data_IF_381041382385
#
_entry.id   IF_381041382385
#
_cell.length_a   1.000
_cell.length_b   1.000
_cell.length_c   1.000
_cell.angle_alpha   90.00
_cell.angle_beta   90.00
_cell.angle_gamma   90.00
#
_symmetry.space_group_name_H-M   'P 1'
#
loop_
_entity.id
_entity.type
_entity.pdbx_description
1 polymer ?
#
# COMPACT_ATOMS: atom_id res chain seq x y z
N UNK A 1 -4.48 12.51 17.36
CA UNK A 1 -4.80 13.87 16.37
C UNK A 1 -4.23 13.69 15.47
N UNK A 2 -2.67 13.69 15.37
CA UNK A 2 -2.39 13.48 14.32
C UNK A 2 -2.56 12.19 13.42
N UNK A 3 -2.68 11.11 14.13
CA UNK A 3 -2.53 9.65 13.31
C UNK A 3 -4.14 9.92 12.50
N UNK A 4 -5.15 10.93 13.18
CA UNK A 4 -6.48 10.94 11.91
C UNK A 4 -6.53 11.94 11.45
N UNK A 5 -5.11 12.93 11.22
CA UNK A 5 -4.82 13.59 10.01
C UNK A 5 -4.07 13.02 9.22
N UNK A 6 -3.07 11.69 9.19
CA UNK A 6 -2.56 11.35 8.28
C UNK A 6 -3.54 10.19 7.43
N UNK A 7 -4.41 9.67 8.54
CA UNK A 7 -5.52 8.80 8.02
C UNK A 7 -6.74 9.72 6.74
N UNK A 8 -6.78 10.64 6.87
CA UNK A 8 -7.86 11.81 5.67
C UNK A 8 -6.55 12.01 4.71
N UNK A 9 -5.59 12.22 4.57
CA UNK A 9 -5.06 12.11 3.31
C UNK A 9 -4.74 10.68 2.67
N UNK A 10 -5.53 9.49 3.43
CA UNK A 10 -4.99 8.33 2.94
C UNK A 10 -6.44 8.04 1.81
N UNK A 11 -6.19 7.70 0.53
CA UNK A 11 -7.39 8.18 -0.90
C UNK A 11 -8.63 7.05 -0.56
N UNK A 12 -8.35 5.77 0.26
CA UNK A 12 -9.20 4.88 0.68
C UNK A 12 -10.09 5.22 1.69
N UNK A 13 -9.75 6.35 2.32
CA UNK A 13 -10.13 6.95 3.45
C UNK A 13 -11.25 8.46 3.07
N UNK A 14 -11.25 8.94 1.71
CA UNK A 14 -11.53 10.06 1.23
C UNK A 14 -12.79 10.50 1.75
N UNK A 15 -13.32 10.03 1.77
CA UNK A 15 -15.02 9.97 1.87
C UNK A 15 -15.50 9.90 3.51
N UNK A 16 -14.60 9.05 4.51
CA UNK A 16 -14.78 9.01 5.85
C UNK A 16 -14.72 10.84 6.26
N UNK A 17 -15.80 10.73 7.41
CA UNK A 17 -16.01 11.78 8.52
C UNK A 17 -14.72 11.73 9.22
N UNK A 18 -14.78 12.75 10.03
CA UNK A 18 -13.60 12.70 10.94
C UNK A 18 -14.04 11.85 12.39
N UNK A 19 -14.99 11.69 12.82
CA UNK A 19 -15.85 10.33 13.40
C UNK A 19 -15.58 9.16 13.06
N UNK A 20 -15.80 8.72 11.70
CA UNK A 20 -15.09 7.53 11.91
C UNK A 20 -13.65 7.49 11.57
N UNK A 21 -13.17 8.50 10.77
CA UNK A 21 -11.94 8.09 10.90
C UNK A 21 -11.14 8.19 12.43
N UNK A 22 -11.93 8.63 13.83
CA UNK A 22 -11.79 8.37 15.05
C UNK A 22 -11.85 7.02 15.54
N UNK A 23 -12.86 6.57 14.46
CA UNK A 23 -13.15 4.79 14.69
C UNK A 23 -11.97 3.95 14.39
N UNK A 24 -11.57 4.36 12.85
CA UNK A 24 -10.55 3.64 12.50
C UNK A 24 -9.23 3.54 12.94
N UNK A 25 -8.78 5.20 13.70
CA UNK A 25 -7.35 5.00 14.64
C UNK A 25 -7.83 4.29 15.54
N UNK A 26 -8.89 4.33 16.57
CA UNK A 26 -9.09 3.03 17.68
C UNK A 26 -8.70 1.59 17.34
N UNK A 27 -8.87 1.26 15.65
CA UNK A 27 -8.09 0.12 16.05
C UNK A 27 -6.93 -0.17 14.96
N UNK A 28 -6.47 0.70 15.15
CA UNK A 28 -5.14 1.41 14.30
C UNK A 28 -3.73 0.87 15.63
N UNK A 29 -2.69 0.62 15.30
CA UNK A 29 -1.41 0.20 16.36
C UNK A 29 -0.15 1.08 15.43
N UNK A 30 0.67 1.61 16.16
CA UNK A 30 2.11 2.51 15.76
C UNK A 30 2.55 1.52 16.11
N UNK A 31 3.76 1.06 15.47
CA UNK A 31 5.13 0.30 15.44
C UNK A 31 6.38 0.73 14.66
N UNK A 32 7.03 1.19 15.90
CA UNK A 32 9.04 1.45 15.04
C UNK A 32 9.50 -0.14 14.66
N UNK A 33 10.38 0.71 13.51
CA UNK A 33 11.43 -0.60 12.62
C UNK A 33 12.45 0.16 12.73
N UNK A 34 13.42 -0.99 13.12
CA UNK A 34 14.93 -0.47 12.94
C UNK A 34 15.19 -0.75 11.06
N UNK A 35 16.53 0.38 11.21
CA UNK A 35 16.97 0.42 9.85
C UNK A 35 17.25 -1.01 9.46
N UNK A 36 16.92 -1.72 8.08
CA UNK A 36 17.24 -3.17 7.48
C UNK A 36 15.90 -3.85 8.45
N UNK A 37 15.23 -3.69 9.05
CA UNK A 37 14.31 -4.45 9.34
C UNK A 37 13.09 -4.62 8.55
N UNK A 38 12.75 -5.92 8.25
CA UNK A 38 11.77 -6.50 7.58
C UNK A 38 10.45 -5.86 7.58
N UNK A 39 9.39 -5.78 6.98
CA UNK A 39 8.69 -5.06 7.95
C UNK A 39 7.38 -5.67 7.51
N UNK A 40 7.07 -6.49 5.78
CA UNK A 40 6.51 -7.18 5.51
C UNK A 40 7.55 -8.05 4.58
N UNK A 41 6.97 -9.09 3.99
CA UNK A 41 7.43 -10.19 3.53
C UNK A 41 6.47 -10.46 2.24
N UNK A 42 7.63 -10.81 0.79
CA UNK A 42 6.95 -11.06 -0.38
C UNK A 42 6.48 -12.35 0.09
N UNK A 43 5.36 -13.14 -0.69
CA UNK A 43 4.64 -14.44 -0.59
C UNK A 43 3.77 -14.44 0.71
N UNK A 44 4.13 -13.94 2.13
CA UNK A 44 3.76 -13.49 3.13
C UNK A 44 1.76 -13.36 2.39
N UNK A 45 1.18 -14.03 3.41
CA UNK A 45 -0.59 -13.61 3.24
C UNK A 45 -0.24 -11.95 4.21
N UNK A 46 -1.20 -11.08 3.31
CA UNK A 46 -1.25 -10.02 2.94
C UNK A 46 -2.03 -9.57 4.58
N UNK A 47 -2.04 -8.88 5.64
CA UNK A 47 -2.36 -8.82 7.11
C UNK A 47 -2.80 -7.35 7.25
N UNK A 48 -2.81 -6.25 6.28
CA UNK A 48 -3.40 -5.03 6.43
C UNK A 48 -2.63 -3.89 5.43
N UNK A 49 -3.28 -2.65 6.01
CA UNK A 49 -2.20 -1.77 5.47
C UNK A 49 -1.46 -0.84 6.63
N UNK A 50 -0.39 -0.48 5.74
CA UNK A 50 0.51 0.42 6.48
C UNK A 50 0.97 1.75 5.90
N UNK A 51 0.56 2.54 6.67
CA UNK A 51 1.20 4.05 6.88
C UNK A 51 2.30 4.52 7.43
N UNK A 52 3.13 5.21 6.73
CA UNK A 52 4.18 5.76 7.39
C UNK A 52 4.22 6.72 7.47
N UNK A 53 4.29 6.81 9.14
CA UNK A 53 4.01 7.98 10.09
C UNK A 53 5.69 8.91 10.29
N UNK A 54 6.85 8.37 9.83
CA UNK A 54 7.81 8.99 9.44
C UNK A 54 8.72 7.82 9.28
N UNK A 55 10.03 8.26 8.69
CA UNK A 55 10.99 7.12 8.04
C UNK A 55 11.00 7.30 6.50
N UNK A 56 11.71 5.84 6.16
CA UNK A 56 11.81 6.03 5.11
C UNK A 56 11.80 4.39 4.81
N UNK A 57 11.13 3.76 4.02
CA UNK A 57 10.71 2.27 3.49
C UNK A 57 11.86 1.99 1.95
N UNK A 58 12.09 1.04 1.79
CA UNK A 58 12.07 0.43 0.56
C UNK A 58 11.19 -0.37 0.28
N UNK A 59 10.35 -0.57 -0.99
CA UNK A 59 9.78 -1.78 -1.47
C UNK A 59 10.76 -2.57 -2.18
N UNK A 60 10.65 -3.92 -2.09
CA UNK A 60 11.80 -5.06 -3.21
C UNK A 60 10.81 -6.14 -3.18
N UNK A 61 11.58 -6.42 -4.56
CA UNK A 61 10.79 -7.57 -5.15
C UNK A 61 12.30 -8.76 -5.55
N UNK A 62 11.70 -9.67 -4.95
CA UNK A 62 12.74 -11.18 -5.90
C UNK A 62 12.77 -11.28 -7.41
N UNK A 63 13.62 -11.43 -8.44
CA UNK A 63 13.16 -11.80 -9.12
C UNK A 63 13.25 -13.39 -9.83
N UNK A 64 13.62 -14.15 -10.78
CA UNK A 64 13.42 -15.19 -10.92
C UNK A 64 14.65 -16.23 -10.55
N UNK A 65 15.80 -15.26 -10.37
CA UNK A 65 16.85 -15.51 -10.29
C UNK A 65 17.76 -15.36 -9.05
N UNK A 66 16.42 -14.92 -7.96
CA UNK A 66 16.71 -14.62 -6.64
C UNK A 66 17.30 -13.21 -6.30
N UNK A 67 17.59 -12.42 -6.95
CA UNK A 67 18.54 -11.08 -7.23
C UNK A 67 16.92 -10.28 -6.79
N UNK A 68 17.23 -9.28 -5.92
CA UNK A 68 16.53 -8.31 -4.91
C UNK A 68 16.78 -6.92 -5.95
N UNK A 69 15.25 -6.48 -6.21
CA UNK A 69 15.35 -5.36 -6.94
C UNK A 69 14.54 -4.09 -6.10
N UNK A 70 15.29 -3.23 -5.93
CA UNK A 70 14.22 -1.69 -5.76
C UNK A 70 13.27 -1.72 -6.40
N UNK A 71 11.95 -1.60 -5.91
CA UNK A 71 11.28 -0.64 -7.05
C UNK A 71 10.71 0.33 -6.60
N UNK A 72 10.63 1.15 -5.45
CA UNK A 72 10.21 2.03 -4.57
C UNK A 72 11.10 2.59 -3.16
N UNK A 73 11.03 3.29 -3.35
CA UNK A 73 10.77 4.24 -1.96
C UNK A 73 9.34 5.13 -1.16
N UNK A 74 9.05 4.48 0.11
CA UNK A 74 8.18 5.28 0.42
C UNK A 74 8.75 6.12 1.39
N UNK A 75 8.11 6.85 1.97
CA UNK A 75 8.27 8.19 2.91
C UNK A 75 7.12 8.61 4.10
N UNK A 76 7.12 9.27 4.52
CA UNK A 76 6.02 10.10 5.44
C UNK A 76 5.10 10.13 4.30
N UNK A 77 3.61 9.91 5.34
CA UNK A 77 2.18 10.05 4.53
C UNK A 77 2.10 9.02 3.35
N UNK A 78 2.61 8.60 2.85
CA UNK A 78 2.62 7.19 2.22
C UNK A 78 2.46 5.88 2.80
N UNK A 79 1.91 4.57 1.84
CA UNK A 79 0.68 3.60 2.68
C UNK A 79 1.36 2.44 1.77
N UNK A 80 1.48 1.56 1.83
CA UNK A 80 1.35 0.10 1.33
C UNK A 80 0.33 -1.11 1.79
N UNK A 81 -0.13 -2.22 1.20
CA UNK A 81 -0.82 -3.23 1.77
C UNK A 81 -2.15 -2.69 1.98
N UNK A 82 -2.61 -1.57 0.84
CA UNK A 82 -4.20 -1.64 1.12
C UNK A 82 -4.85 -2.15 0.74
N UNK A 83 -4.48 -3.44 -0.41
CA UNK A 83 -5.31 -4.58 -0.91
C UNK A 83 -5.59 -5.55 -0.28
N UNK A 84 -4.47 -5.62 0.48
CA UNK A 84 -4.68 -6.86 2.28
C UNK A 84 -5.82 -6.21 2.82
N UNK A 85 -6.46 -4.89 3.13
CA UNK A 85 -7.92 -4.88 3.68
C UNK A 85 -9.13 -5.18 3.07
N UNK A 86 -9.52 -6.31 1.69
CA UNK A 86 -10.18 -6.36 1.32
C UNK A 86 -9.50 -8.14 0.66
N UNK A 87 -8.45 -8.03 -0.14
CA UNK A 87 -7.78 -9.55 -0.43
C UNK A 87 -6.76 -10.00 0.16
N UNK A 88 -7.23 -11.08 0.68
CA UNK A 88 -6.05 -12.29 1.37
C UNK A 88 -4.88 -12.92 0.58
N UNK A 89 -4.78 -12.53 -0.57
CA UNK A 89 -4.11 -12.92 -1.76
C UNK A 89 -2.53 -12.91 -0.94
N UNK A 90 -1.50 -13.34 -1.60
CA UNK A 90 -0.04 -13.69 -1.02
C UNK A 90 0.81 -11.84 -1.28
N UNK A 91 1.22 -11.19 -0.53
CA UNK A 91 2.27 -9.91 -1.03
C UNK A 91 3.01 -10.13 -2.41
N UNK A 92 2.82 -9.27 -2.65
CA UNK A 92 3.70 -9.20 -4.22
C UNK A 92 4.93 -8.53 -4.02
N UNK A 93 5.48 -8.20 -3.34
CA UNK A 93 6.78 -7.50 -2.21
C UNK A 93 7.02 -7.74 -1.44
N UNK A 94 8.25 -7.44 -0.83
CA UNK A 94 8.67 -7.36 0.43
C UNK A 94 8.66 -5.63 0.57
N UNK A 95 8.76 -5.26 2.07
CA UNK A 95 9.18 -3.48 2.47
C UNK A 95 9.96 -3.94 3.92
N UNK A 96 10.88 -3.32 3.91
CA UNK A 96 12.53 -3.03 4.58
C UNK A 96 12.27 -1.59 5.09
N UNK A 97 12.69 -1.20 6.32
CA UNK A 97 13.16 0.12 6.94
C UNK A 97 14.34 0.38 6.24
N UNK A 98 14.45 1.48 5.43
CA UNK A 98 15.81 1.83 5.24
C UNK A 98 16.54 2.59 6.22
N UNK A 99 15.59 3.39 7.02
CA UNK A 99 15.95 4.16 8.30
C UNK A 99 15.17 3.98 9.01
N UNK A 100 14.90 4.30 10.39
CA UNK A 100 14.23 4.35 11.43
C UNK A 100 13.02 4.60 11.27
N UNK A 101 12.27 3.86 11.21
CA UNK A 101 10.38 3.89 10.47
C UNK A 101 9.63 3.81 11.36
N UNK A 102 8.82 4.81 11.60
CA UNK A 102 6.94 4.36 12.55
C UNK A 102 6.04 4.46 11.49
N UNK A 103 5.44 3.00 11.85
CA UNK A 103 3.85 3.05 10.68
C UNK A 103 3.04 3.18 11.50
N UNK A 104 1.64 3.66 11.33
CA UNK A 104 0.40 2.98 11.46
C UNK A 104 -0.06 1.87 10.77
N UNK A 105 -0.18 0.62 11.45
CA UNK A 105 -0.67 -0.28 11.25
C UNK A 105 -2.29 -0.71 11.54
N UNK A 106 -2.68 -0.65 10.51
CA UNK A 106 -4.70 -1.24 10.25
C UNK A 106 -4.52 -2.45 10.33
N UNK A 107 -4.77 -3.44 11.09
CA UNK A 107 -5.39 -5.08 10.66
C UNK A 107 -6.45 -5.24 10.15
N UNK A 108 -6.17 -6.19 8.53
CA UNK A 108 -7.78 -6.62 8.06
C UNK A 108 -8.71 -7.25 8.88
N UNK A 109 -8.50 -8.03 9.76
CA UNK A 109 -9.52 -8.43 10.92
C UNK A 109 -10.10 -7.45 11.28
N UNK A 110 -9.42 -6.40 11.81
CA UNK A 110 -9.84 -5.66 12.76
C UNK A 110 -10.64 -4.01 12.54
N UNK A 111 -10.04 -4.30 10.83
CA UNK A 111 -10.67 -2.83 10.16
C UNK A 111 -12.46 -3.62 9.96
N UNK A 112 -12.09 -4.92 9.29
CA UNK A 112 -13.01 -5.58 8.71
C UNK A 112 -14.88 -5.83 9.49
N UNK A 113 -13.84 -5.88 10.52
CA UNK A 113 -15.03 -6.30 11.95
C UNK A 113 -15.59 -4.58 12.42
N UNK A 114 -14.69 -3.50 12.23
CA UNK A 114 -14.97 -2.37 12.17
C UNK A 114 -16.33 -1.41 11.50
N UNK A 115 -16.31 -1.96 9.62
CA UNK A 115 -16.79 -1.72 8.81
C UNK A 115 -18.36 -2.60 8.81
N UNK A 116 -17.67 -4.01 8.92
CA UNK A 116 -19.18 -4.74 9.12
C UNK A 116 -20.48 -4.24 9.60
N UNK A 117 -20.14 -3.66 10.78
CA UNK A 117 -20.94 -3.11 11.64
C UNK A 117 -21.70 -1.78 11.35
N UNK A 118 -20.98 -1.31 10.44
CA UNK A 118 -21.45 -0.13 10.01
C UNK A 118 -21.98 0.02 7.78
N UNK A 119 -23.14 -0.01 7.98
CA UNK A 119 -23.51 -0.09 6.20
C UNK A 119 -23.00 0.87 5.41
N UNK A 120 -23.15 2.16 6.04
CA UNK A 120 -22.33 3.53 5.63
C UNK A 120 -20.86 3.83 5.68
N UNK A 121 -20.48 3.04 6.17
CA UNK A 121 -18.93 3.34 6.38
C UNK A 121 -18.21 2.32 5.45
N UNK A 122 -19.10 0.94 5.28
CA UNK A 122 -18.59 -0.14 4.65
C UNK A 122 -18.72 0.92 3.26
N UNK A 123 -19.81 1.10 2.51
CA UNK A 123 -20.08 0.95 1.29
C UNK A 123 -19.23 2.28 1.02
N UNK A 124 -18.88 3.53 1.52
CA UNK A 124 -17.67 4.39 1.67
C UNK A 124 -16.20 4.18 1.23
N UNK A 125 -16.06 2.78 2.36
CA UNK A 125 -14.71 2.45 1.46
C UNK A 125 -14.77 1.60 0.33
N UNK A 126 -15.97 0.98 0.33
CA UNK A 126 -15.42 -0.12 -1.14
C UNK A 126 -15.79 1.05 -1.81
N UNK A 127 -16.24 2.24 -1.88
CA UNK A 127 -16.48 3.16 -3.27
C UNK A 127 -15.33 4.09 -3.57
N UNK A 128 -14.77 4.53 -2.69
CA UNK A 128 -13.24 4.97 -2.35
C UNK A 128 -12.25 3.76 -3.04
N UNK A 129 -12.17 2.70 -2.53
CA UNK A 129 -11.27 1.64 -2.76
C UNK A 129 -11.84 1.67 -4.05
N UNK A 130 -12.65 1.51 -4.68
CA UNK A 130 -13.30 1.07 -5.77
C UNK A 130 -12.40 2.12 -7.06
N UNK A 131 -12.35 3.37 -6.48
CA UNK A 131 -11.85 4.66 -7.39
C UNK A 131 -9.85 4.03 -7.41
N UNK A 132 -9.67 4.10 -6.50
CA UNK A 132 -8.23 3.88 -6.15
C UNK A 132 -7.64 2.78 -6.76
N UNK A 133 -8.31 2.02 -7.32
CA UNK A 133 -8.19 0.85 -8.18
C UNK A 133 -8.24 0.83 -9.66
N UNK A 134 -9.46 1.60 -9.90
CA UNK A 134 -9.02 2.44 -11.36
C UNK A 134 -8.19 3.29 -11.46
N UNK A 135 -7.70 4.03 -10.65
CA UNK A 135 -6.84 4.90 -10.76
C UNK A 135 -5.41 4.25 -10.86
N UNK A 136 -4.97 3.09 -10.10
CA UNK A 136 -4.02 2.46 -10.44
C UNK A 136 -4.10 1.71 -11.88
N UNK A 137 -5.33 0.77 -12.21
CA UNK A 137 -5.20 0.12 -13.49
C UNK A 137 -4.73 0.63 -14.45
N UNK A 138 -5.58 2.47 -14.83
CA UNK A 138 -4.65 3.39 -15.82
C UNK A 138 -3.72 3.56 -15.67
N UNK A 139 -3.02 3.79 -14.52
CA UNK A 139 -1.47 3.92 -14.25
C UNK A 139 -0.44 2.65 -15.17
N UNK A 140 -1.08 1.62 -14.43
CA UNK A 140 -0.48 0.35 -14.81
C UNK A 140 -0.46 0.18 -16.49
N UNK A 141 -1.73 0.18 -17.01
CA UNK A 141 -1.82 0.09 -18.75
C UNK A 141 -1.22 1.34 -19.33
N UNK A 142 -0.99 2.59 -19.01
CA UNK A 142 -0.05 3.15 -19.43
C UNK A 142 1.71 3.02 -19.43
N UNK A 143 1.39 2.63 -18.42
CA UNK A 143 3.51 1.85 -18.49
C UNK A 143 3.12 0.92 -19.15
N UNK A 144 2.15 -0.76 -19.16
CA UNK A 144 2.95 -1.31 -19.75
C UNK A 144 2.55 -1.18 -21.44
N UNK A 145 1.46 -0.16 -22.05
CA UNK A 145 1.94 0.72 -23.45
C UNK A 145 3.42 1.24 -23.45
N UNK A 146 3.93 1.85 -22.76
CA UNK A 146 5.04 2.60 -22.92
C UNK A 146 5.80 1.33 -22.75
N UNK A 147 6.21 0.38 -22.02
CA UNK A 147 7.20 -0.77 -22.05
C UNK A 147 7.10 -1.17 -23.62
N UNK A 148 5.74 -1.38 -24.11
CA UNK A 148 6.07 -1.96 -25.75
C UNK A 148 6.80 -1.62 -26.92
N UNK A 149 6.12 0.05 -26.31
CA UNK A 149 6.91 1.14 -27.16
C UNK A 149 8.52 0.85 -27.37
N UNK A 150 8.49 0.94 -25.63
CA UNK A 150 10.39 0.95 -26.09
C UNK A 150 11.10 -0.49 -26.20
N UNK A 151 10.21 -1.42 -25.65
CA UNK A 151 11.21 -2.99 -26.54
C UNK A 151 11.14 -3.10 -27.65
N UNK A 152 10.20 -2.05 -28.69
CA UNK A 152 9.99 -2.43 -29.87
C UNK A 152 10.41 -1.80 -30.59
N UNK A 153 11.06 -0.12 -30.61
CA UNK A 153 12.64 0.64 -30.55
C UNK A 153 13.25 -0.24 -30.30
N UNK A 154 13.73 -0.72 -29.20
CA UNK A 154 15.33 -1.83 -29.09
C UNK A 154 15.11 -2.56 -30.44
N UNK A 155 14.37 -3.50 -30.56
CA UNK A 155 14.46 -4.52 -31.46
C UNK A 155 14.68 -3.91 -32.75
N UNK A 156 13.85 -2.84 -32.87
CA UNK A 156 14.07 -1.99 -34.21
C UNK A 156 15.76 -1.31 -34.37
N UNK A 157 16.29 -1.13 -33.39
CA UNK A 157 17.63 -0.83 -33.52
C UNK A 157 18.64 -2.10 -33.60
N UNK A 158 18.45 -3.17 -33.04
CA UNK A 158 19.11 -4.27 -32.69
C UNK A 158 19.20 -5.21 -34.27
N UNK A 159 18.16 -4.89 -35.42
CA UNK A 159 17.81 -5.08 -36.38
C UNK A 159 18.77 -4.19 -37.69
N UNK A 160 19.34 -3.63 -37.24
CA UNK A 160 20.20 -2.59 -38.38
C UNK A 160 21.66 -2.86 -38.21
#
# INVERSE_FOLDING_TARGET
>A
MEDVRLLKQIPIFRDFRTTELLSVNMVAKSKVYKPGELIVKEKAKGDGLYIIKRGLVKVVKQDSFGEEHILAYLGEGEYFGEISLVDKAPRSESVIAEEESECLIIKQVDFQNLIAGNRELERKFYKSFARVLCERLRVTNENLTFSKEINRLIQEVEKK
#
